data_IF_806863296600
#
_entry.id   IF_806863296600
#
_cell.length_a   1.000
_cell.length_b   1.000
_cell.length_c   1.000
_cell.angle_alpha   90.00
_cell.angle_beta   90.00
_cell.angle_gamma   90.00
#
_symmetry.space_group_name_H-M   'P 1'
#
loop_
_entity.id
_entity.type
_entity.pdbx_description
1 polymer ?
#
# COMPACT_ATOMS: atom_id res chain seq x y z
N UNK A 1 -19.05 -12.09 -6.31
CA UNK A 1 -18.91 -12.01 -4.31
C UNK A 1 -17.83 -11.43 -4.04
N UNK A 2 -17.65 -10.00 -3.73
CA UNK A 2 -16.44 -9.51 -3.33
C UNK A 2 -16.01 -10.34 -1.73
N UNK A 3 -15.17 -10.82 -1.32
CA UNK A 3 -14.45 -11.18 -0.11
C UNK A 3 -14.23 -10.04 0.59
N UNK A 4 -14.53 -9.52 1.14
CA UNK A 4 -14.29 -8.50 2.75
C UNK A 4 -13.68 -9.61 3.14
N UNK A 5 -12.07 -9.53 2.88
CA UNK A 5 -11.24 -9.94 3.82
C UNK A 5 -10.97 -8.86 4.79
N UNK A 6 -11.62 -8.06 5.92
CA UNK A 6 -11.08 -7.63 7.08
C UNK A 6 -10.06 -8.45 7.80
N UNK A 7 -8.64 -7.53 7.78
CA UNK A 7 -7.91 -8.19 8.72
C UNK A 7 -7.68 -7.86 9.75
N UNK A 8 -7.21 -8.76 10.62
CA UNK A 8 -7.25 -8.06 12.26
C UNK A 8 -6.68 -6.85 12.76
N UNK A 9 -7.39 -6.36 13.47
CA UNK A 9 -6.37 -5.28 14.09
C UNK A 9 -5.31 -5.44 14.52
N UNK A 10 -4.39 -6.29 14.83
CA UNK A 10 -3.18 -6.52 15.21
C UNK A 10 -1.87 -6.14 13.79
N UNK A 11 -2.84 -7.39 12.74
CA UNK A 11 -2.61 -7.29 11.09
C UNK A 11 -2.77 -5.98 10.97
N UNK A 12 -3.35 -5.40 10.79
CA UNK A 12 -3.60 -3.38 10.44
C UNK A 12 -2.76 -2.68 11.13
N UNK A 13 -2.36 -2.69 13.00
CA UNK A 13 -1.77 -2.17 13.55
C UNK A 13 -0.31 -2.35 12.67
N UNK A 14 0.20 -3.77 12.42
CA UNK A 14 1.07 -4.21 11.55
C UNK A 14 1.70 -3.38 10.40
N UNK A 15 0.56 -3.23 9.30
CA UNK A 15 0.51 -2.82 8.46
C UNK A 15 1.13 -1.51 8.06
N UNK A 16 0.44 -0.16 9.31
CA UNK A 16 0.10 0.79 9.80
C UNK A 16 2.02 1.04 10.05
N UNK A 17 2.28 0.27 10.67
CA UNK A 17 3.71 0.52 11.09
C UNK A 17 4.72 0.24 9.39
N UNK A 18 4.58 -0.29 9.25
CA UNK A 18 5.03 -0.95 8.02
C UNK A 18 4.67 0.58 7.37
N UNK A 19 4.13 0.75 6.55
CA UNK A 19 3.79 1.71 6.11
C UNK A 19 4.05 3.24 6.23
N UNK A 20 4.37 3.41 7.59
CA UNK A 20 4.88 4.76 8.09
C UNK A 20 6.48 4.74 7.77
N UNK A 21 7.03 3.62 8.31
CA UNK A 21 8.69 3.08 8.24
C UNK A 21 8.89 3.21 6.94
N UNK A 22 8.04 2.47 6.15
CA UNK A 22 8.34 2.78 4.42
C UNK A 22 8.57 4.52 3.74
N UNK A 23 7.41 5.10 4.57
CA UNK A 23 7.30 6.60 3.90
C UNK A 23 7.85 7.13 4.75
N UNK A 24 8.26 7.26 5.67
CA UNK A 24 9.62 7.60 6.39
C UNK A 24 11.13 7.93 5.72
N UNK A 25 11.18 6.35 5.58
CA UNK A 25 12.81 6.13 4.70
C UNK A 25 12.49 6.84 3.33
N UNK A 26 11.50 6.91 2.57
CA UNK A 26 11.57 7.51 1.45
C UNK A 26 11.76 8.87 1.51
N UNK A 27 10.92 9.40 2.62
CA UNK A 27 10.85 11.17 2.68
C UNK A 27 12.59 11.45 3.19
N UNK A 28 13.22 10.67 3.80
CA UNK A 28 15.00 10.86 4.47
C UNK A 28 15.72 11.03 2.68
N UNK A 29 15.42 10.32 1.54
CA UNK A 29 15.79 10.37 0.53
C UNK A 29 14.89 11.11 -0.52
N UNK A 30 14.44 12.31 0.09
CA UNK A 30 13.60 13.48 -0.84
C UNK A 30 12.05 12.46 -1.71
N UNK A 31 12.08 11.71 -1.63
CA UNK A 31 10.66 10.61 -2.22
C UNK A 31 9.83 11.25 -1.53
N UNK A 32 8.56 11.62 -2.20
CA UNK A 32 7.40 11.54 -1.43
C UNK A 32 5.90 10.74 -2.25
N UNK A 33 4.79 10.35 -1.44
CA UNK A 33 3.84 9.73 -1.95
C UNK A 33 2.69 11.04 -2.36
N UNK A 34 2.40 11.19 -3.68
CA UNK A 34 1.34 12.18 -4.28
C UNK A 34 -0.15 12.23 -3.58
N UNK A 35 -0.73 13.10 -3.30
CA UNK A 35 -2.08 12.62 -2.46
C UNK A 35 -2.88 11.78 -3.37
N UNK A 36 -2.53 11.98 -4.60
CA UNK A 36 -3.88 11.08 -5.86
C UNK A 36 -3.40 9.38 -5.56
N UNK A 37 -1.74 9.37 -5.39
CA UNK A 37 -1.67 8.40 -5.07
C UNK A 37 -1.59 7.51 -3.98
N UNK A 38 -2.00 7.89 -2.64
CA UNK A 38 -2.53 7.71 -1.51
C UNK A 38 -3.17 6.02 -1.51
N UNK A 39 -4.26 6.52 -2.19
CA UNK A 39 -5.50 5.22 -1.98
C UNK A 39 -5.12 4.04 -1.98
N UNK A 40 -3.90 3.55 -2.55
CA UNK A 40 -3.92 1.72 -2.95
C UNK A 40 -3.36 1.74 -1.50
N UNK A 41 -2.61 2.69 -0.93
CA UNK A 41 -1.72 2.06 0.68
C UNK A 41 -2.66 2.11 1.53
N UNK A 42 -3.90 3.17 1.12
CA UNK A 42 -4.52 2.95 2.54
C UNK A 42 -5.84 1.95 2.18
N UNK A 43 -5.74 1.05 1.12
CA UNK A 43 -6.99 0.17 0.90
C UNK A 43 -5.85 -1.05 1.44
N UNK A 44 -4.42 -0.90 1.57
CA UNK A 44 -3.36 -2.25 1.88
C UNK A 44 -3.78 -1.91 3.38
N UNK A 45 -3.50 -1.08 3.76
CA UNK A 45 -3.82 -0.83 5.08
C UNK A 45 -4.77 -1.19 5.99
N UNK A 46 -6.11 -0.82 5.39
CA UNK A 46 -7.35 -1.16 5.63
C UNK A 46 -7.67 -2.41 5.26
N UNK A 47 -6.90 -3.48 4.83
CA UNK A 47 -6.90 -4.69 4.53
C UNK A 47 -7.62 -5.17 3.29
N UNK A 48 -8.40 -4.38 2.71
CA UNK A 48 -8.96 -3.93 1.23
C UNK A 48 -8.28 -4.96 0.03
N UNK A 49 -6.76 -4.42 0.27
CA UNK A 49 -6.11 -5.36 -0.81
C UNK A 49 -4.76 -5.88 -0.25
N UNK A 50 -4.31 -7.18 -0.23
CA UNK A 50 -3.10 -7.79 -0.14
C UNK A 50 -1.74 -7.05 -1.07
N UNK A 51 -0.77 -7.40 -0.55
CA UNK A 51 0.47 -6.72 -0.88
C UNK A 51 0.75 -7.15 -2.06
N UNK A 52 0.67 -7.69 -2.71
CA UNK A 52 1.18 -8.10 -4.28
C UNK A 52 -0.04 -7.65 -5.56
N UNK A 53 -1.18 -6.77 -4.93
CA UNK A 53 -2.26 -6.09 -5.51
C UNK A 53 -2.01 -4.21 -4.92
N UNK A 54 -1.67 -4.25 -4.26
CA UNK A 54 -0.70 -2.83 -3.77
C UNK A 54 0.52 -2.98 -4.87
N UNK A 55 1.46 -3.54 -5.20
CA UNK A 55 2.56 -3.63 -5.90
C UNK A 55 2.04 -3.53 -7.28
N UNK A 56 1.19 -3.78 -7.85
CA UNK A 56 0.28 -4.02 -9.12
C UNK A 56 0.22 -3.02 -9.35
N UNK A 57 -1.27 -2.16 -8.32
CA UNK A 57 -1.78 -0.84 -8.80
C UNK A 57 -0.78 0.13 -8.38
N UNK A 58 0.38 0.25 -7.88
CA UNK A 58 1.74 1.81 -7.75
C UNK A 58 2.54 1.09 -9.31
N UNK A 59 2.58 0.05 -9.38
CA UNK A 59 3.49 -0.28 -10.58
C UNK A 59 2.36 0.50 -12.48
N UNK A 60 1.33 -0.19 -11.87
CA UNK A 60 0.24 0.45 -13.23
C UNK A 60 0.28 2.25 -13.29
N UNK A 61 0.18 2.87 -11.71
CA UNK A 61 0.11 3.98 -11.86
C UNK A 61 1.39 4.37 -12.09
N UNK A 62 2.86 4.25 -11.96
CA UNK A 62 3.95 4.28 -12.91
C UNK A 62 4.18 4.13 -13.82
N UNK A 63 3.31 3.04 -14.89
CA UNK A 63 3.38 3.21 -16.21
C UNK A 63 4.23 1.76 -16.49
N UNK A 64 4.41 1.09 -15.34
CA UNK A 64 5.18 -0.33 -15.30
C UNK A 64 4.32 -2.04 -15.27
N UNK A 65 5.14 -2.94 -16.16
CA UNK A 65 4.15 -3.53 -15.99
C UNK A 65 4.16 -4.45 -14.74
N UNK A 66 3.12 -4.94 -14.34
CA UNK A 66 3.09 -5.90 -13.39
C UNK A 66 4.07 -6.83 -12.99
N UNK A 67 4.34 -7.31 -11.74
CA UNK A 67 5.67 -8.51 -11.58
C UNK A 67 4.94 -9.71 -11.83
N UNK A 68 5.64 -10.85 -12.61
CA UNK A 68 5.28 -11.82 -12.38
C UNK A 68 5.19 -13.54 -11.36
#
# INVERSE_FOLDING_TARGET
>A
MAIEHSISAAERAQRVRRYAAARHSAELEGGYIATDKQQPFDDYVEGRIDENELVRRVRQACGLPAEE
#
